data_IF_233775570588
#
_entry.id   IF_233775570588
#
_cell.length_a   1.000
_cell.length_b   1.000
_cell.length_c   1.000
_cell.angle_alpha   90.00
_cell.angle_beta   90.00
_cell.angle_gamma   90.00
#
_symmetry.space_group_name_H-M   'P 1'
#
loop_
_entity.id
_entity.type
_entity.pdbx_description
1 polymer ?
#
# COMPACT_ATOMS: atom_id res chain seq x y z
N UNK A 1 0.96 -7.61 -9.76
CA UNK A 1 0.33 -7.55 -8.22
C UNK A 1 0.61 -7.92 -7.66
N UNK A 2 1.69 -8.03 -6.33
CA UNK A 2 1.23 -8.52 -5.24
C UNK A 2 1.67 -7.44 -4.48
N UNK A 3 0.62 -6.81 -3.83
CA UNK A 3 0.57 -5.85 -2.54
C UNK A 3 0.70 -6.66 -1.58
N UNK A 4 2.12 -5.58 -0.81
CA UNK A 4 2.29 -6.03 0.92
C UNK A 4 1.47 -5.78 1.53
N UNK A 5 1.23 -6.96 2.62
CA UNK A 5 -0.03 -6.68 3.70
C UNK A 5 -1.33 -6.79 3.51
N UNK A 6 -1.93 -7.84 3.94
CA UNK A 6 -2.76 -8.41 4.94
C UNK A 6 -3.04 -9.97 4.07
N UNK A 7 -3.73 -10.79 4.73
CA UNK A 7 -4.31 -11.78 4.44
C UNK A 7 -5.25 -11.77 2.93
N UNK A 8 -4.71 -11.83 1.96
CA UNK A 8 -5.37 -12.10 0.94
C UNK A 8 -5.33 -10.61 0.00
N UNK A 9 -4.83 -9.94 -0.59
CA UNK A 9 -4.75 -8.79 -1.69
C UNK A 9 -6.60 -8.85 -2.65
N UNK A 10 -7.10 -7.92 -1.28
CA UNK A 10 -8.28 -7.44 -2.58
C UNK A 10 -7.84 -6.05 -3.67
N UNK A 11 -8.58 -6.86 -4.58
CA UNK A 11 -8.37 -5.44 -5.48
C UNK A 11 -9.51 -5.23 -5.58
N UNK A 12 -10.61 -4.11 -5.13
CA UNK A 12 -11.91 -3.51 -5.22
C UNK A 12 -11.73 -1.85 -5.78
N UNK A 13 -12.72 -1.25 -6.35
CA UNK A 13 -13.43 -0.56 -6.66
C UNK A 13 -13.59 0.24 -4.98
N UNK A 14 -13.15 1.93 -5.34
CA UNK A 14 -13.34 2.67 -3.42
C UNK A 14 -15.19 1.83 -3.30
N UNK A 15 -16.01 2.05 -4.10
CA UNK A 15 -16.89 2.16 -3.83
C UNK A 15 -17.83 0.76 -3.10
N UNK A 16 -17.01 -0.43 -3.59
CA UNK A 16 -17.28 -1.60 -3.09
C UNK A 16 -16.21 -1.76 -2.02
N UNK A 17 -15.45 -1.16 -1.54
CA UNK A 17 -15.04 -1.45 -0.20
C UNK A 17 -15.86 -1.50 1.24
N UNK A 18 -15.91 -2.94 1.78
CA UNK A 18 -17.17 -2.61 2.94
C UNK A 18 -16.57 -1.80 4.15
N UNK A 19 -16.72 -0.73 4.84
CA UNK A 19 -16.49 -0.66 6.33
C UNK A 19 -17.12 -0.55 7.33
N UNK A 20 -16.68 -0.78 8.01
CA UNK A 20 -17.18 -0.97 9.46
C UNK A 20 -17.37 0.01 9.72
N UNK A 21 -18.87 0.81 10.57
CA UNK A 21 -18.18 2.15 11.06
C UNK A 21 -17.65 2.88 12.25
N UNK A 22 -17.03 3.97 11.88
CA UNK A 22 -15.86 4.33 13.03
C UNK A 22 -14.54 3.60 12.64
N UNK A 23 -14.33 2.71 11.85
CA UNK A 23 -13.07 2.36 10.84
C UNK A 23 -12.37 3.71 10.48
N UNK A 24 -11.50 3.93 10.76
CA UNK A 24 -10.13 5.14 10.60
C UNK A 24 -9.42 4.43 9.72
N UNK A 25 -9.59 5.46 8.37
CA UNK A 25 -8.85 4.99 7.25
C UNK A 25 -7.84 5.68 6.88
N UNK A 26 -6.97 5.82 6.28
CA UNK A 26 -5.63 6.86 6.37
C UNK A 26 -4.37 6.71 4.53
N UNK A 27 -4.11 7.60 4.19
CA UNK A 27 -3.19 7.47 3.23
C UNK A 27 -3.82 8.49 1.82
N UNK A 28 -3.25 8.53 0.77
CA UNK A 28 -3.38 9.61 -0.40
C UNK A 28 -4.88 9.07 -0.52
N UNK A 29 -5.36 7.37 -0.85
CA UNK A 29 -6.68 6.89 -0.97
C UNK A 29 -7.33 7.40 -0.09
N UNK A 30 -7.59 7.19 0.91
CA UNK A 30 -8.27 8.00 2.08
C UNK A 30 -8.97 9.03 1.62
N UNK A 31 -7.42 10.26 1.68
CA UNK A 31 -8.01 11.53 1.65
C UNK A 31 -8.76 11.01 -0.12
N UNK A 32 -8.54 10.64 -1.13
CA UNK A 32 -8.80 11.35 -2.42
C UNK A 32 -10.33 10.99 -2.18
N UNK A 33 -10.54 9.91 -1.70
CA UNK A 33 -12.43 8.55 -1.33
C UNK A 33 -13.11 9.63 -0.50
N UNK A 34 -12.84 10.56 0.51
CA UNK A 34 -12.71 10.74 1.80
C UNK A 34 -14.45 10.79 1.84
N UNK A 35 -15.18 11.43 0.97
CA UNK A 35 -16.60 11.83 0.84
C UNK A 35 -17.36 10.28 1.01
N UNK A 36 -16.78 9.55 -0.30
CA UNK A 36 -17.26 8.24 -0.50
C UNK A 36 -17.04 7.02 1.06
N UNK A 37 -15.76 7.31 1.46
CA UNK A 37 -15.75 6.53 2.19
C UNK A 37 -16.30 6.75 4.00
N UNK A 38 -16.51 8.11 4.16
CA UNK A 38 -17.08 9.09 5.48
C UNK A 38 -18.55 9.01 5.11
N UNK A 39 -19.35 8.66 3.84
CA UNK A 39 -20.61 8.12 3.71
C UNK A 39 -20.93 6.73 3.85
N UNK A 40 -19.56 5.69 4.12
CA UNK A 40 -19.70 4.88 4.35
C UNK A 40 -19.29 4.36 5.48
N UNK A 41 -19.82 5.12 6.52
CA UNK A 41 -19.27 5.32 7.92
C UNK A 41 -17.90 5.43 8.23
N UNK A 42 -17.02 5.72 7.59
CA UNK A 42 -15.19 5.62 8.24
C UNK A 42 -15.15 6.85 8.58
N UNK A 43 -14.08 7.21 9.39
CA UNK A 43 -13.49 8.65 9.72
C UNK A 43 -11.94 8.48 9.00
N UNK A 44 -11.94 9.64 8.18
CA UNK A 44 -10.90 9.80 7.48
C UNK A 44 -10.02 10.81 8.34
N UNK A 45 -9.11 11.43 8.77
CA UNK A 45 -8.56 12.36 9.31
C UNK A 45 -8.14 13.56 8.33
N UNK A 46 -8.10 14.62 8.89
CA UNK A 46 -7.54 15.74 8.34
C UNK A 46 -6.48 15.70 7.19
N UNK A 47 -6.03 16.18 6.11
CA UNK A 47 -5.06 15.96 5.15
C UNK A 47 -3.85 16.08 5.52
N UNK A 48 -3.92 16.60 6.58
CA UNK A 48 -2.02 17.24 7.07
C UNK A 48 -1.64 16.14 8.29
N UNK A 49 -2.66 15.28 8.57
CA UNK A 49 -2.28 14.28 9.89
C UNK A 49 -1.26 13.40 9.33
N UNK A 50 -0.52 13.26 10.29
CA UNK A 50 0.64 12.30 10.15
C UNK A 50 0.16 11.11 9.92
N UNK A 51 -0.76 10.42 10.00
CA UNK A 51 -0.98 8.79 10.00
C UNK A 51 -1.34 9.07 8.29
N UNK A 52 -1.26 9.71 7.44
CA UNK A 52 -1.03 9.57 6.22
C UNK A 52 0.00 9.77 5.52
N UNK A 53 1.44 9.57 6.51
CA UNK A 53 2.54 9.72 5.70
C UNK A 53 3.27 8.47 6.53
N UNK A 54 3.23 7.62 5.38
CA UNK A 54 4.11 6.50 5.22
C UNK A 54 5.46 6.24 6.09
N UNK A 55 6.13 5.80 7.01
CA UNK A 55 7.44 6.43 7.04
C UNK A 55 8.51 5.04 7.29
N UNK A 56 9.35 4.64 6.25
CA UNK A 56 9.89 3.42 5.98
C UNK A 56 10.32 2.84 7.67
N UNK A 57 11.09 4.46 8.44
CA UNK A 57 11.56 3.43 9.46
C UNK A 57 10.65 2.55 10.40
N UNK A 58 9.27 3.09 10.54
CA UNK A 58 8.12 1.58 11.32
C UNK A 58 7.78 0.51 10.89
N UNK A 59 8.00 0.31 9.16
CA UNK A 59 7.87 -0.81 8.72
C UNK A 59 9.74 -1.77 8.88
N UNK A 60 10.83 -0.66 8.96
CA UNK A 60 11.94 -1.38 9.58
C UNK A 60 11.52 -2.40 10.68
N UNK A 61 11.33 -1.36 11.62
CA UNK A 61 11.47 -1.94 12.87
C UNK A 61 10.16 -2.93 13.39
N UNK A 62 8.96 -2.90 12.77
CA UNK A 62 8.31 -4.17 12.09
C UNK A 62 8.81 -5.50 11.93
N UNK A 63 9.57 -5.12 10.90
CA UNK A 63 10.71 -6.76 10.51
C UNK A 63 11.34 -7.00 11.17
N UNK A 64 11.34 -8.45 11.96
CA UNK A 64 12.37 -9.03 12.85
C UNK A 64 12.85 -10.47 11.83
N UNK A 65 11.95 -10.63 11.16
CA UNK A 65 12.74 -12.20 10.28
C UNK A 65 12.78 -11.23 8.77
N UNK A 66 14.55 -11.13 8.56
CA UNK A 66 14.40 -11.13 7.05
C UNK A 66 16.21 -11.82 7.07
N UNK A 67 16.04 -11.91 5.50
CA UNK A 67 17.18 -13.06 4.94
C UNK A 67 18.59 -12.04 4.76
N UNK A 68 19.67 -12.33 4.15
CA UNK A 68 20.52 -12.01 3.53
C UNK A 68 19.74 -10.96 1.96
N UNK A 69 20.47 -9.55 2.22
CA UNK A 69 20.10 -8.47 1.12
C UNK A 69 20.51 -9.36 -0.19
N UNK A 70 21.41 -10.18 -0.11
CA UNK A 70 22.10 -10.72 -1.32
C UNK A 70 21.37 -11.49 -2.20
N UNK A 71 20.16 -11.80 -0.83
CA UNK A 71 19.50 -13.03 -1.62
C UNK A 71 18.32 -12.69 -2.56
N UNK A 72 17.88 -11.14 -2.34
CA UNK A 72 16.94 -10.28 -3.11
C UNK A 72 16.96 -10.97 -4.35
N UNK A 73 16.46 -10.86 -5.28
CA UNK A 73 15.93 -10.84 -6.90
C UNK A 73 14.85 -9.95 -7.07
N UNK A 74 15.25 -9.39 -8.13
CA UNK A 74 14.38 -8.22 -8.93
C UNK A 74 13.68 -8.92 -9.45
N UNK A 75 11.88 -8.49 -9.16
CA UNK A 75 11.26 -9.11 -9.90
C UNK A 75 10.94 -8.29 -10.84
N UNK A 76 11.11 -8.35 -12.46
CA UNK A 76 11.36 -7.65 -13.58
C UNK A 76 9.45 -7.61 -13.82
N UNK A 77 9.22 -6.71 -13.55
CA UNK A 77 7.64 -6.81 -14.25
C UNK A 77 7.24 -6.17 -15.71
N UNK A 78 8.56 -6.12 -16.24
CA UNK A 78 8.60 -5.32 -17.59
C UNK A 78 10.03 -5.59 -18.30
N UNK A 79 10.25 -6.62 -19.66
CA UNK A 79 11.36 -6.98 -20.17
C UNK A 79 12.19 -5.31 -20.03
N UNK A 80 13.84 -5.65 -19.78
CA UNK A 80 14.51 -4.28 -19.53
C UNK A 80 14.60 -4.01 -20.84
N UNK A 81 15.11 -2.84 -20.60
CA UNK A 81 14.81 -1.94 -22.21
C UNK A 81 16.02 -2.19 -22.59
N UNK A 82 17.50 -2.49 -21.86
CA UNK A 82 18.79 -2.78 -22.66
C UNK A 82 18.60 -4.04 -23.45
N UNK A 83 18.66 -3.99 -24.30
CA UNK A 83 18.93 -5.12 -25.38
C UNK A 83 20.72 -5.92 -25.18
N UNK A 84 21.08 -6.80 -24.85
CA UNK A 84 22.37 -7.58 -25.15
C UNK A 84 23.14 -6.89 -26.29
N UNK A 85 24.07 -6.55 -26.41
CA UNK A 85 24.93 -6.80 -27.38
C UNK A 85 25.19 -7.98 -28.09
N UNK A 86 24.62 -8.16 -29.77
CA UNK A 86 24.67 -9.75 -29.92
C UNK A 86 26.08 -9.76 -30.40
N UNK A 87 26.60 -11.04 -30.04
CA UNK A 87 28.10 -11.57 -29.92
C UNK A 87 28.15 -11.88 -31.89
#
# INVERSE_FOLDING_TARGET
RREIFVAGPLVLAPAELEVEPGTVLVGDGAIRYRELLETAGAEVPPDDDERHLPRARFHAALARDFGSAELVEPLYVRQPDAKAAAR
#
